data_IF_873915100477
#
_entry.id   IF_873915100477
#
_cell.length_a   1.000
_cell.length_b   1.000
_cell.length_c   1.000
_cell.angle_alpha   90.00
_cell.angle_beta   90.00
_cell.angle_gamma   90.00
#
_symmetry.space_group_name_H-M   'P 1'
#
loop_
_entity.id
_entity.type
_entity.pdbx_description
1 polymer ?
#
# COMPACT_ATOMS: atom_id res chain seq x y z
N UNK A 1 10.43 -15.51 0.99
CA UNK A 1 10.76 -14.58 0.33
C UNK A 1 12.45 -14.22 0.74
N UNK A 2 12.79 -14.98 2.15
CA UNK A 2 14.27 -14.88 2.77
C UNK A 2 15.15 -14.72 2.00
N UNK A 3 15.75 -15.76 0.71
CA UNK A 3 16.38 -15.83 -0.32
C UNK A 3 16.53 -14.62 -1.48
N UNK A 4 15.76 -14.20 -1.42
CA UNK A 4 15.75 -12.52 -1.85
C UNK A 4 17.48 -12.68 -2.00
N UNK A 5 17.88 -12.45 -3.54
CA UNK A 5 19.40 -11.92 -3.99
C UNK A 5 19.40 -10.92 -3.84
N UNK A 6 20.99 -9.90 -3.15
CA UNK A 6 20.92 -8.83 -3.65
C UNK A 6 20.97 -7.58 -4.92
N UNK A 7 20.55 -8.51 -5.96
CA UNK A 7 20.02 -7.80 -7.17
C UNK A 7 18.60 -7.41 -7.15
N UNK A 8 18.01 -8.39 -6.63
CA UNK A 8 16.40 -8.59 -6.52
C UNK A 8 16.05 -7.34 -5.60
N UNK A 9 16.46 -7.41 -4.04
CA UNK A 9 16.28 -6.89 -3.63
C UNK A 9 16.69 -4.80 -3.65
N UNK A 10 17.54 -4.96 -4.39
CA UNK A 10 18.09 -3.88 -5.02
C UNK A 10 16.84 -2.97 -6.19
N UNK A 11 16.19 -4.61 -7.32
CA UNK A 11 15.66 -3.79 -7.91
C UNK A 11 14.03 -3.24 -7.25
N UNK A 12 13.73 -3.95 -6.00
CA UNK A 12 12.57 -3.52 -5.79
C UNK A 12 13.01 -1.87 -5.14
N UNK A 13 13.87 -2.19 -4.23
CA UNK A 13 14.23 -0.70 -3.21
C UNK A 13 14.48 0.71 -4.60
N UNK A 14 15.11 0.55 -5.94
CA UNK A 14 15.19 1.19 -6.92
C UNK A 14 13.67 1.62 -7.53
N UNK A 15 12.48 0.42 -7.56
CA UNK A 15 11.08 1.24 -7.75
C UNK A 15 10.77 1.79 -6.55
N UNK A 16 10.87 1.33 -5.50
CA UNK A 16 10.70 2.35 -4.24
C UNK A 16 11.06 3.85 -4.16
N UNK A 17 12.44 3.65 -4.66
CA UNK A 17 13.19 5.20 -5.41
C UNK A 17 12.40 6.15 -5.67
N UNK A 18 11.49 5.36 -7.47
CA UNK A 18 10.79 6.23 -8.36
C UNK A 18 9.80 7.22 -8.14
N UNK A 19 9.25 6.18 -6.37
CA UNK A 19 7.97 6.72 -5.88
C UNK A 19 8.32 8.09 -4.81
N UNK A 20 9.70 8.31 -4.67
CA UNK A 20 10.07 8.91 -3.91
C UNK A 20 10.71 8.67 -2.45
N UNK A 21 10.93 7.37 -2.11
CA UNK A 21 11.50 6.68 -1.17
C UNK A 21 12.81 6.70 -0.97
N UNK A 22 13.19 7.22 0.12
CA UNK A 22 15.10 7.13 0.30
C UNK A 22 15.45 5.93 0.01
N UNK A 23 15.14 5.15 0.19
CA UNK A 23 15.71 3.63 0.43
C UNK A 23 14.09 2.59 0.47
N UNK A 24 14.30 1.52 0.91
CA UNK A 24 13.70 0.44 0.93
C UNK A 24 13.66 -0.50 2.17
N UNK A 25 13.57 -0.29 3.40
CA UNK A 25 14.01 -0.93 4.43
C UNK A 25 13.50 -2.49 4.50
N UNK A 26 14.04 -3.60 4.87
CA UNK A 26 13.58 -4.67 4.93
C UNK A 26 13.54 -5.73 6.26
N UNK A 27 13.43 -6.52 6.63
CA UNK A 27 14.03 -7.56 7.73
C UNK A 27 13.47 -8.99 6.95
N UNK A 28 14.55 -9.99 7.03
CA UNK A 28 14.13 -11.63 6.15
C UNK A 28 14.05 -12.38 7.73
N UNK A 29 13.32 -13.21 7.41
CA UNK A 29 12.87 -14.41 8.85
C UNK A 29 13.41 -15.52 8.38
N UNK A 30 14.91 -15.88 8.76
CA UNK A 30 15.85 -17.33 8.04
C UNK A 30 15.89 -17.73 9.60
N UNK A 31 15.65 -19.46 9.71
CA UNK A 31 16.05 -20.13 11.17
C UNK A 31 15.16 -19.35 12.47
N UNK A 32 14.19 -19.22 11.77
CA UNK A 32 13.36 -17.83 12.88
C UNK A 32 14.11 -17.41 13.24
N UNK A 33 14.95 -16.37 12.99
CA UNK A 33 15.67 -14.90 13.29
C UNK A 33 15.41 -14.36 11.96
N UNK A 34 15.73 -12.96 12.98
CA UNK A 34 15.51 -11.43 12.06
C UNK A 34 16.74 -11.79 11.59
N UNK A 35 16.90 -11.38 10.26
CA UNK A 35 18.13 -10.82 10.01
C UNK A 35 18.05 -9.69 8.68
N UNK A 36 18.95 -8.21 9.27
CA UNK A 36 18.66 -6.76 8.46
C UNK A 36 19.81 -6.27 9.06
N UNK A 37 20.10 -5.04 8.47
CA UNK A 37 20.99 -3.95 8.78
C UNK A 37 20.06 -2.89 10.26
N UNK A 38 18.92 -3.10 10.18
CA UNK A 38 18.05 -2.30 11.11
C UNK A 38 17.47 -3.64 11.96
N UNK A 39 17.88 -4.01 11.94
CA UNK A 39 16.87 -5.24 13.15
C UNK A 39 17.49 -4.67 14.62
N UNK A 40 19.36 -4.00 14.93
CA UNK A 40 19.06 -3.42 15.89
C UNK A 40 18.72 -2.62 16.60
N UNK A 41 17.97 -1.91 16.10
CA UNK A 41 17.06 -0.72 16.08
C UNK A 41 15.86 -1.13 16.91
N UNK A 42 15.17 -2.55 16.66
CA UNK A 42 14.08 -3.02 17.32
C UNK A 42 14.20 -3.47 18.83
N UNK A 43 13.33 -3.58 19.51
CA UNK A 43 13.29 -4.36 20.64
C UNK A 43 13.15 -5.64 20.48
N UNK A 44 12.94 -6.45 21.21
CA UNK A 44 12.23 -7.97 21.13
C UNK A 44 10.42 -7.75 21.35
N UNK A 45 10.22 -6.60 21.81
CA UNK A 45 9.07 -6.53 21.77
C UNK A 45 8.34 -5.80 20.90
N UNK A 46 9.20 -5.43 20.09
CA UNK A 46 9.13 -4.27 18.76
C UNK A 46 8.95 -5.97 17.89
N UNK A 47 9.67 -6.52 17.55
CA UNK A 47 10.09 -7.80 16.86
C UNK A 47 9.01 -8.56 16.78
N UNK A 48 8.22 -8.82 18.51
CA UNK A 48 6.95 -10.22 18.77
C UNK A 48 5.58 -9.63 18.30
N UNK A 49 5.40 -7.98 18.70
CA UNK A 49 4.64 -7.50 17.97
C UNK A 49 4.31 -7.27 16.10
N UNK A 50 5.69 -6.98 15.54
CA UNK A 50 5.07 -7.10 14.18
C UNK A 50 5.38 -8.66 13.83
N UNK A 51 5.96 -9.59 14.68
CA UNK A 51 5.59 -10.85 13.97
C UNK A 51 4.17 -11.73 13.84
N UNK A 52 3.59 -11.52 15.07
CA UNK A 52 1.97 -11.37 15.61
C UNK A 52 0.84 -10.77 14.58
N UNK A 53 1.22 -9.11 14.11
CA UNK A 53 0.28 -8.44 13.27
C UNK A 53 0.63 -8.97 11.72
N UNK A 54 1.78 -9.34 11.50
CA UNK A 54 1.83 -9.62 10.20
C UNK A 54 2.07 -10.98 9.61
N UNK A 55 1.62 -11.71 10.88
CA UNK A 55 1.84 -13.18 11.01
C UNK A 55 3.17 -13.63 9.84
N UNK A 56 4.62 -13.56 10.37
CA UNK A 56 5.44 -13.67 9.90
C UNK A 56 5.44 -15.19 10.51
N UNK A 57 6.26 -15.89 8.81
CA UNK A 57 7.23 -16.67 9.21
C UNK A 57 8.51 -17.34 8.87
N UNK A 58 8.90 -18.46 8.91
CA UNK A 58 10.42 -18.90 8.63
C UNK A 58 10.33 -18.70 7.09
N UNK A 59 11.32 -17.88 6.29
CA UNK A 59 11.65 -18.05 5.05
C UNK A 59 10.82 -16.56 4.56
N UNK A 60 10.04 -15.74 5.51
CA UNK A 60 9.37 -14.39 4.86
C UNK A 60 10.59 -13.05 4.49
N UNK A 61 10.42 -12.49 4.14
CA UNK A 61 10.67 -10.89 3.93
C UNK A 61 9.89 -9.73 4.37
N UNK A 62 9.77 -9.10 5.56
CA UNK A 62 9.13 -8.01 5.65
C UNK A 62 9.14 -6.57 5.09
N UNK A 63 8.84 -5.83 4.31
CA UNK A 63 8.95 -4.57 3.73
C UNK A 63 8.65 -3.44 4.35
N UNK A 64 9.53 -1.91 4.39
CA UNK A 64 9.13 -0.76 5.02
C UNK A 64 9.86 0.10 4.77
N UNK A 65 8.55 1.23 4.68
CA UNK A 65 7.93 2.46 3.61
C UNK A 65 7.99 3.38 5.02
N UNK A 66 8.80 4.54 5.23
CA UNK A 66 8.37 5.44 6.73
C UNK A 66 8.98 6.88 5.58
N UNK A 67 6.99 6.89 5.38
CA UNK A 67 6.90 8.89 4.90
C UNK A 67 5.78 9.31 4.86
N UNK A 68 5.43 9.91 4.98
CA UNK A 68 3.88 10.83 5.09
C UNK A 68 2.95 9.13 4.40
N UNK A 69 1.48 9.28 5.21
CA UNK A 69 0.79 8.05 4.77
C UNK A 69 0.47 7.91 3.38
N UNK A 70 -0.13 8.66 2.80
CA UNK A 70 -0.53 8.04 1.37
C UNK A 70 0.55 8.00 0.24
N UNK A 71 2.07 8.42 0.73
CA UNK A 71 2.73 8.37 -0.10
C UNK A 71 3.73 6.95 0.41
N UNK A 72 3.79 6.86 1.66
CA UNK A 72 3.72 5.29 2.16
C UNK A 72 3.13 4.25 1.84
N UNK A 73 1.31 4.02 1.39
CA UNK A 73 1.06 3.37 0.93
C UNK A 73 1.08 3.26 -0.55
N UNK A 74 1.58 4.42 -1.25
CA UNK A 74 1.68 4.21 -2.74
C UNK A 74 3.18 3.38 -3.17
N UNK A 75 4.16 3.64 -2.40
CA UNK A 75 5.27 3.12 -1.96
C UNK A 75 5.24 1.45 -2.34
N UNK A 76 4.50 1.23 -1.02
CA UNK A 76 4.20 -0.22 -0.91
C UNK A 76 3.29 -0.74 -1.45
N UNK A 77 2.29 -0.39 -2.10
CA UNK A 77 1.39 -1.08 -3.02
C UNK A 77 2.09 -0.94 -3.93
N UNK A 78 3.20 -0.04 -5.06
CA UNK A 78 3.83 -0.71 -6.23
C UNK A 78 4.96 -1.64 -5.65
N UNK A 79 5.51 -1.79 -4.63
CA UNK A 79 6.14 -2.98 -4.16
C UNK A 79 5.96 -3.84 -3.90
N UNK A 80 4.68 -4.30 -3.62
CA UNK A 80 3.95 -5.56 -3.68
C UNK A 80 3.66 -5.84 -4.82
N UNK A 81 3.37 -5.20 -5.91
CA UNK A 81 2.78 -5.77 -7.06
C UNK A 81 4.77 -6.22 -7.59
N UNK A 82 5.06 -5.83 -7.70
CA UNK A 82 6.69 -6.23 -8.59
C UNK A 82 6.77 -7.53 -7.54
N UNK A 83 7.10 -7.16 -6.08
CA UNK A 83 7.17 -8.85 -5.18
C UNK A 83 6.10 -9.69 -5.94
N UNK A 84 4.98 -9.55 -6.20
CA UNK A 84 4.27 -10.64 -6.85
C UNK A 84 4.85 -10.98 -8.16
N UNK A 85 5.15 -10.30 -8.91
CA UNK A 85 5.43 -10.90 -10.51
C UNK A 85 6.84 -11.13 -9.95
N UNK A 86 7.81 -10.85 -9.51
CA UNK A 86 9.06 -11.46 -8.89
C UNK A 86 8.60 -13.31 -8.26
N UNK A 87 7.72 -12.95 -7.15
CA UNK A 87 7.14 -14.56 -7.30
C UNK A 87 6.82 -15.61 -8.06
N UNK A 88 6.16 -14.81 -8.72
CA UNK A 88 5.32 -15.89 -10.19
C UNK A 88 6.87 -15.72 -11.44
N UNK A 89 7.94 -15.00 -11.66
CA UNK A 89 9.20 -15.29 -12.24
C UNK A 89 9.52 -16.62 -11.67
N UNK A 90 10.08 -16.29 -10.14
CA UNK A 90 10.50 -17.61 -9.40
C UNK A 90 9.63 -19.16 -8.75
N UNK A 91 8.17 -18.85 -10.23
CA UNK A 91 7.66 -20.07 -9.87
C UNK A 91 7.01 -20.18 -7.97
N UNK A 92 6.98 -19.07 -7.15
CA UNK A 92 6.76 -19.37 -6.41
C UNK A 92 5.17 -18.95 -5.77
N UNK A 93 4.54 -18.28 -7.31
CA UNK A 93 3.01 -17.56 -6.95
C UNK A 93 2.32 -17.97 -8.76
N UNK A 94 1.72 -18.63 -8.84
CA UNK A 94 0.54 -18.87 -9.88
C UNK A 94 -0.44 -17.47 -9.66
N UNK A 95 -0.71 -16.50 -10.40
CA UNK A 95 -2.32 -15.60 -10.68
C UNK A 95 -2.75 -16.46 -12.15
N UNK A 96 -4.27 -17.08 -11.77
CA UNK A 96 -4.80 -17.54 -13.14
C UNK A 96 -5.19 -16.66 -13.86
N UNK A 97 -5.03 -16.47 -15.28
CA UNK A 97 -5.87 -15.59 -15.76
C UNK A 97 -7.03 -15.43 -16.00
N UNK A 98 -7.94 -16.53 -14.87
CA UNK A 98 -9.14 -16.81 -15.14
C UNK A 98 -9.91 -16.44 -14.52
N UNK A 99 -9.35 -16.33 -13.06
CA UNK A 99 -9.56 -15.99 -11.44
C UNK A 99 -9.94 -14.51 -11.48
N UNK A 100 -11.02 -14.49 -11.19
CA UNK A 100 -12.38 -12.74 -11.70
C UNK A 100 -11.73 -12.19 -10.28
N UNK A 101 -11.23 -11.45 -10.03
CA UNK A 101 -11.78 -10.52 -7.99
C UNK A 101 -12.11 -9.11 -8.53
N UNK A 102 -13.67 -9.29 -8.29
CA UNK A 102 -14.42 -8.22 -8.06
C UNK A 102 -14.10 -7.63 -7.44
N UNK A 103 -13.95 -6.33 -7.16
CA UNK A 103 -14.38 -5.40 -5.77
C UNK A 103 -15.08 -3.95 -6.14
N UNK A 104 -15.69 -3.36 -4.91
CA UNK A 104 -16.48 -2.24 -5.19
C UNK A 104 -15.76 -1.49 -4.26
N UNK A 105 -14.93 -0.55 -5.10
CA UNK A 105 -13.95 0.81 -4.00
C UNK A 105 -15.91 1.85 -3.86
N UNK A 106 -16.06 2.16 -2.43
CA UNK A 106 -16.75 3.05 -1.97
C UNK A 106 -16.54 4.13 -1.47
N UNK A 107 -17.50 5.14 -0.77
CA UNK A 107 -16.92 5.96 0.12
C UNK A 107 -15.38 6.84 -0.16
N UNK A 108 -15.73 7.36 -1.26
CA UNK A 108 -14.68 8.40 -1.86
C UNK A 108 -14.64 9.80 -1.32
N UNK A 109 -13.45 10.34 -1.12
CA UNK A 109 -13.80 11.74 -0.61
C UNK A 109 -14.45 12.73 -1.64
N UNK A 110 -15.48 13.03 -1.45
CA UNK A 110 -16.57 14.14 -2.25
C UNK A 110 -15.37 15.33 -2.90
N UNK A 111 -14.47 15.70 -1.65
CA UNK A 111 -13.40 16.47 -2.31
C UNK A 111 -12.68 16.50 -1.55
N UNK A 112 -11.31 17.46 -2.57
CA UNK A 112 -9.65 16.78 -2.14
C UNK A 112 -9.55 18.32 -2.10
N UNK A 113 -8.39 19.23 -1.14
CA UNK A 113 -7.90 19.79 -0.75
C UNK A 113 -7.08 20.22 -2.05
N UNK A 114 -6.93 20.99 -3.50
CA UNK A 114 -5.68 21.37 -3.89
C UNK A 114 -4.76 22.52 -3.12
N UNK A 115 -3.85 22.46 -2.87
CA UNK A 115 -2.81 22.89 -2.42
C UNK A 115 -2.28 24.13 -3.29
N UNK A 116 -2.01 23.85 -4.73
CA UNK A 116 -2.02 24.84 -5.61
C UNK A 116 -2.51 25.93 -5.91
N UNK A 117 -4.62 25.58 -6.03
CA UNK A 117 -5.14 26.32 -6.37
C UNK A 117 -5.83 26.72 -4.70
N UNK A 118 -5.59 26.36 -3.19
CA UNK A 118 -5.77 26.89 -2.48
C UNK A 118 -7.37 26.93 -2.01
N UNK A 119 -8.03 25.57 -2.42
CA UNK A 119 -9.25 25.35 -2.26
C UNK A 119 -9.61 23.75 -2.97
N UNK A 120 -11.08 23.23 -2.04
CA UNK A 120 -11.58 22.29 -2.78
C UNK A 120 -11.65 22.06 -3.70
N UNK A 121 -11.26 21.10 -4.72
CA UNK A 121 -12.21 20.37 -5.59
C UNK A 121 -12.57 19.52 -5.70
N UNK A 122 -13.53 19.40 -6.81
CA UNK A 122 -13.95 17.39 -7.00
C UNK A 122 -13.23 16.84 -7.20
N UNK A 123 -13.50 15.31 -6.07
CA UNK A 123 -12.41 14.55 -5.90
C UNK A 123 -12.51 13.57 -7.88
N UNK A 124 -13.81 13.28 -8.00
CA UNK A 124 -14.32 12.98 -9.43
C UNK A 124 -15.07 13.40 -10.01
N UNK A 125 -16.42 13.78 -10.29
CA UNK A 125 -17.19 15.08 -10.97
C UNK A 125 -18.11 15.43 -9.98
N UNK A 126 -18.24 16.89 -10.49
CA UNK A 126 -18.85 17.75 -9.77
C UNK A 126 -20.27 17.74 -9.14
N UNK A 127 -20.30 16.51 -9.44
CA UNK A 127 -22.17 16.68 -9.67
C UNK A 127 -22.33 15.56 -8.55
N UNK A 128 -21.29 14.84 -8.37
CA UNK A 128 -21.47 13.51 -7.36
C UNK A 128 -22.02 14.03 -6.07
N UNK A 129 -22.90 13.71 -5.63
CA UNK A 129 -23.80 13.63 -4.62
C UNK A 129 -23.02 12.61 -3.32
N UNK A 130 -22.99 14.28 -2.15
CA UNK A 130 -22.48 13.75 -0.96
C UNK A 130 -23.39 12.20 -0.17
N UNK A 131 -22.77 11.26 1.07
CA UNK A 131 -23.60 10.55 1.13
C UNK A 131 -24.45 11.12 2.43
N UNK A 132 -25.59 10.84 2.47
CA UNK A 132 -26.41 11.69 3.24
C UNK A 132 -26.10 12.35 4.78
N UNK A 133 -25.64 11.01 5.40
CA UNK A 133 -25.02 11.52 6.77
C UNK A 133 -24.10 12.64 6.64
N UNK A 134 -23.44 12.85 5.44
CA UNK A 134 -22.23 13.56 5.90
C UNK A 134 -22.46 15.17 5.25
N UNK A 135 -23.84 14.93 4.58
CA UNK A 135 -24.38 16.57 4.43
C UNK A 135 -24.31 17.34 5.50
N UNK A 136 -24.36 17.78 6.58
CA UNK A 136 -23.55 18.38 7.24
C UNK A 136 -22.69 18.86 7.06
N UNK A 137 -21.46 18.23 7.37
CA UNK A 137 -20.31 18.33 7.30
C UNK A 137 -19.55 19.19 6.16
N UNK A 138 -20.47 19.72 5.16
CA UNK A 138 -20.55 19.93 3.34
C UNK A 138 -19.73 21.57 4.27
N UNK A 139 -20.40 22.37 4.76
CA UNK A 139 -20.02 23.43 5.29
C UNK A 139 -18.85 23.88 6.31
N UNK A 140 -18.05 22.87 7.20
CA UNK A 140 -17.59 22.64 8.12
C UNK A 140 -16.04 21.76 8.09
N UNK A 141 -16.62 20.67 7.94
CA UNK A 141 -15.10 19.82 7.33
C UNK A 141 -15.44 18.87 6.40
N UNK A 142 -15.40 19.41 5.08
CA UNK A 142 -15.32 19.02 3.51
C UNK A 142 -14.68 18.02 3.58
N UNK A 143 -13.63 17.70 3.97
CA UNK A 143 -12.67 16.28 3.49
C UNK A 143 -12.77 15.59 4.36
N UNK A 144 -14.29 15.98 5.21
CA UNK A 144 -14.68 14.40 5.60
C UNK A 144 -15.99 14.06 4.71
N UNK A 145 -16.39 14.90 4.25
CA UNK A 145 -17.62 14.45 3.42
C UNK A 145 -17.36 13.26 2.42
N UNK A 146 -17.90 11.96 2.54
CA UNK A 146 -17.74 10.81 1.15
C UNK A 146 -18.54 11.31 0.37
N UNK A 147 -18.44 11.27 -0.97
CA UNK A 147 -19.29 11.25 -2.64
C UNK A 147 -20.09 9.62 -2.54
N UNK A 148 -21.31 9.76 -3.02
CA UNK A 148 -21.92 8.23 -3.53
C UNK A 148 -21.62 7.45 -4.73
N UNK A 149 -20.11 8.52 -5.36
CA UNK A 149 -19.63 7.40 -6.24
C UNK A 149 -18.57 6.11 -5.76
N UNK A 150 -19.09 5.08 -6.81
CA UNK A 150 -18.09 3.84 -6.78
C UNK A 150 -17.13 3.92 -7.90
N UNK A 151 -16.57 2.71 -7.84
CA UNK A 151 -15.61 2.39 -8.57
C UNK A 151 -15.97 1.08 -8.55
N UNK A 152 -15.72 0.04 -9.81
CA UNK A 152 -15.87 -1.60 -9.89
C UNK A 152 -14.37 -1.98 -10.19
N UNK A 153 -14.06 -2.54 -9.47
CA UNK A 153 -12.50 -3.17 -9.86
C UNK A 153 -12.39 -4.44 -10.12
N UNK A 154 -11.99 -4.83 -11.19
CA UNK A 154 -11.82 -6.67 -11.09
C UNK A 154 -9.94 -6.36 -11.58
N UNK A 155 -9.50 -7.19 -10.69
CA UNK A 155 -7.85 -7.64 -10.74
C UNK A 155 -6.99 -6.40 -10.49
N UNK A 156 -7.39 -5.77 -10.34
CA UNK A 156 -6.84 -4.15 -10.02
C UNK A 156 -7.14 -3.43 -11.27
N UNK A 157 -7.69 -3.61 -11.93
CA UNK A 157 -8.16 -2.46 -13.36
C UNK A 157 -9.76 -1.87 -13.01
N UNK A 158 -9.80 -0.53 -12.76
CA UNK A 158 -11.02 -0.09 -12.85
C UNK A 158 -11.84 -0.19 -14.27
N UNK A 159 -13.02 -0.45 -13.96
CA UNK A 159 -13.39 -1.15 -15.02
C UNK A 159 -14.92 0.14 -15.75
#
# INVERSE_FOLDING_TARGET
LADLTQGELRNLEDTAKTLGAKGLAFIKCEGGEWKSPIVKFFSDEEKAALTEALKVEDGDIVFFAASEWERACTILGRVRLDAAQLLVKRGKLTIDPNDYKFLWVIEFPLMIFDEEAGRYVSSHHPFTSPVVEDIPLLDSDPKKVRGQHYDLVLNGVEL
#
